data_IF_348997345318
#
_entry.id   IF_348997345318
#
_cell.length_a   1.000
_cell.length_b   1.000
_cell.length_c   1.000
_cell.angle_alpha   90.00
_cell.angle_beta   90.00
_cell.angle_gamma   90.00
#
_symmetry.space_group_name_H-M   'P 1'
#
loop_
_entity.id
_entity.type
_entity.pdbx_description
1 polymer ?
#
# COMPACT_ATOMS: atom_id res chain seq x y z
N UNK A 1 -18.77 26.72 8.40
CA UNK A 1 -18.73 27.99 8.40
C UNK A 1 -17.36 28.15 8.16
N UNK A 2 -16.82 28.47 6.77
CA UNK A 2 -15.33 29.30 6.65
C UNK A 2 -15.20 30.01 5.10
N UNK A 3 -15.37 31.23 4.79
CA UNK A 3 -16.21 31.59 3.61
C UNK A 3 -15.01 32.46 3.00
N UNK A 4 -13.63 32.06 3.11
CA UNK A 4 -12.72 32.82 2.55
C UNK A 4 -11.59 32.21 2.35
N UNK A 5 -11.33 32.33 0.90
CA UNK A 5 -10.01 31.61 0.09
C UNK A 5 -9.08 32.61 0.53
N UNK A 6 -7.45 31.96 1.05
CA UNK A 6 -6.62 32.74 1.31
C UNK A 6 -6.01 33.48 0.15
N UNK A 7 -6.43 33.15 -1.09
CA UNK A 7 -5.52 34.25 -2.38
C UNK A 7 -6.63 35.22 -2.01
N UNK A 8 -7.45 35.06 -1.95
CA UNK A 8 -8.57 36.53 -2.08
C UNK A 8 -8.38 37.25 -0.58
N UNK A 9 -7.84 36.46 0.19
CA UNK A 9 -7.41 37.35 1.88
C UNK A 9 -6.22 38.40 1.20
N UNK A 10 -5.29 37.65 0.86
CA UNK A 10 -3.83 38.08 0.19
C UNK A 10 -4.18 39.31 -0.14
N UNK A 11 -5.07 38.93 -1.69
CA UNK A 11 -5.01 39.96 -2.76
C UNK A 11 -6.16 41.56 -1.86
N UNK A 12 -6.87 41.09 -1.47
CA UNK A 12 -8.05 41.99 -0.50
C UNK A 12 -6.95 42.72 0.25
N UNK A 13 -5.97 42.11 1.50
CA UNK A 13 -5.18 42.58 2.23
C UNK A 13 -3.91 43.25 1.06
N UNK A 14 -3.48 43.14 0.33
CA UNK A 14 -2.70 43.91 -0.62
C UNK A 14 -3.53 45.10 -1.34
N UNK A 15 -4.47 45.23 -1.24
CA UNK A 15 -5.40 46.05 -2.25
C UNK A 15 -6.27 46.77 -1.47
N UNK A 16 -6.00 46.98 -0.09
CA UNK A 16 -6.32 47.74 1.41
C UNK A 16 -7.65 47.71 1.78
N UNK A 17 -9.04 46.38 0.83
CA UNK A 17 -9.91 46.27 1.55
C UNK A 17 -10.23 45.71 2.30
N UNK A 18 -9.07 44.84 3.28
CA UNK A 18 -8.98 44.55 4.46
C UNK A 18 -8.15 45.13 5.28
N UNK A 19 -8.16 45.04 6.75
CA UNK A 19 -6.81 45.52 7.59
C UNK A 19 -6.17 44.50 7.64
N UNK A 20 -4.80 44.84 8.52
CA UNK A 20 -3.82 43.85 8.97
C UNK A 20 -4.19 42.79 9.77
N UNK A 21 -5.53 43.20 10.73
CA UNK A 21 -5.94 42.49 11.84
C UNK A 21 -6.70 41.55 11.52
N UNK A 22 -7.43 41.80 10.41
CA UNK A 22 -8.83 41.11 9.21
C UNK A 22 -7.94 40.08 8.81
N UNK A 23 -7.07 40.46 8.12
CA UNK A 23 -5.61 39.30 7.26
C UNK A 23 -4.97 38.57 8.18
N UNK A 24 -4.43 39.18 9.58
CA UNK A 24 -3.77 37.45 10.37
C UNK A 24 -5.14 36.72 11.16
N UNK A 25 -6.16 37.14 11.24
CA UNK A 25 -7.09 36.70 11.85
C UNK A 25 -7.58 35.25 10.75
N UNK A 26 -7.95 35.83 9.44
CA UNK A 26 -8.26 34.77 8.00
C UNK A 26 -6.98 33.98 8.07
N UNK A 27 -5.37 34.22 8.10
CA UNK A 27 -4.33 33.58 8.13
C UNK A 27 -4.01 32.21 9.20
N UNK A 28 -5.03 32.94 10.24
CA UNK A 28 -5.14 32.20 11.64
C UNK A 28 -6.35 30.91 11.06
N UNK A 29 -7.03 31.16 11.23
CA UNK A 29 -8.19 30.04 10.40
C UNK A 29 -7.79 29.67 9.41
N UNK A 30 -7.17 29.96 8.19
CA UNK A 30 -6.33 29.12 7.36
C UNK A 30 -5.39 27.93 8.15
N UNK A 31 -4.60 28.44 8.80
CA UNK A 31 -3.72 27.86 9.60
C UNK A 31 -4.20 26.68 10.08
N UNK A 32 -5.63 27.12 11.04
CA UNK A 32 -6.00 25.47 11.79
C UNK A 32 -6.34 24.79 10.52
N UNK A 33 -7.47 25.43 9.36
CA UNK A 33 -7.75 23.85 8.39
C UNK A 33 -6.41 23.56 7.47
N UNK A 34 -5.10 23.66 7.71
CA UNK A 34 -4.06 22.79 7.21
C UNK A 34 -3.46 22.02 8.49
N UNK A 35 -3.93 22.32 9.19
CA UNK A 35 -3.59 21.20 10.73
C UNK A 35 -4.68 20.42 10.63
N UNK A 36 -5.76 20.72 10.32
CA UNK A 36 -7.07 19.28 10.15
C UNK A 36 -6.71 18.86 8.96
N UNK A 37 -6.75 19.14 7.93
CA UNK A 37 -6.59 18.59 6.76
C UNK A 37 -5.10 17.61 6.69
N UNK A 38 -4.18 18.18 7.47
CA UNK A 38 -2.63 17.31 7.66
C UNK A 38 -3.24 15.96 8.42
N UNK A 39 -4.00 16.02 9.51
CA UNK A 39 -4.15 15.19 10.28
C UNK A 39 -5.16 14.11 9.95
N UNK A 40 -6.41 14.85 8.90
CA UNK A 40 -6.63 13.69 7.96
C UNK A 40 -6.64 12.39 6.83
N UNK A 41 -4.96 13.75 6.25
CA UNK A 41 -4.43 13.26 5.86
C UNK A 41 -3.04 11.94 6.05
N UNK A 42 -2.99 12.01 7.46
CA UNK A 42 -2.07 11.07 8.00
C UNK A 42 -2.89 9.81 9.07
N UNK A 43 -4.01 10.06 9.87
CA UNK A 43 -4.78 8.86 9.33
C UNK A 43 -5.12 8.35 8.13
N UNK A 44 -5.80 9.02 7.14
CA UNK A 44 -5.36 8.48 5.91
C UNK A 44 -4.40 7.07 5.33
N UNK A 45 -3.08 8.15 5.75
CA UNK A 45 -2.07 7.32 5.29
C UNK A 45 -1.65 5.95 6.16
N UNK A 46 -2.12 6.23 7.51
CA UNK A 46 -2.21 4.92 8.28
C UNK A 46 -3.06 3.99 8.33
N UNK A 47 -4.15 3.88 7.88
CA UNK A 47 -5.19 3.11 7.35
C UNK A 47 -4.35 2.04 6.05
N UNK A 48 -4.34 3.03 5.08
CA UNK A 48 -3.41 2.72 3.92
C UNK A 48 -1.96 1.18 3.90
N UNK A 49 -1.72 2.13 5.03
CA UNK A 49 -0.21 1.73 5.37
C UNK A 49 -0.44 0.01 6.49
N UNK A 50 -1.70 0.35 6.76
CA UNK A 50 -1.93 -0.96 7.99
C UNK A 50 -2.92 -2.39 6.71
N UNK A 51 -3.59 -1.74 5.55
CA UNK A 51 -3.94 -2.78 4.68
C UNK A 51 -3.29 -3.14 4.01
N UNK A 52 -1.71 -2.50 3.61
CA UNK A 52 -0.77 -2.91 2.74
C UNK A 52 0.04 -4.02 3.50
N UNK A 53 0.76 -3.95 4.81
CA UNK A 53 1.13 -4.87 5.56
C UNK A 53 0.13 -6.48 5.57
N UNK A 54 -1.01 -5.78 5.81
CA UNK A 54 -2.19 -7.33 5.66
C UNK A 54 -2.11 -8.07 4.64
N UNK A 55 -1.81 -7.12 3.53
CA UNK A 55 -1.91 -7.93 1.89
C UNK A 55 -0.50 -8.21 2.03
N UNK A 56 0.65 -8.04 2.51
CA UNK A 56 1.68 -8.47 2.26
C UNK A 56 2.40 -9.42 3.22
N UNK A 57 1.18 -9.50 3.78
CA UNK A 57 1.04 -11.23 5.09
C UNK A 57 0.45 -11.94 4.14
N UNK A 58 -0.72 -11.66 3.45
CA UNK A 58 -1.53 -12.50 2.97
C UNK A 58 -0.52 -13.32 1.57
N UNK A 59 -0.05 -12.17 0.82
CA UNK A 59 1.15 -12.54 -0.36
C UNK A 59 1.57 -13.71 -0.04
N UNK A 60 2.04 -13.06 0.88
CA UNK A 60 3.54 -14.40 1.77
C UNK A 60 3.21 -15.65 2.26
N UNK A 61 1.82 -15.89 2.67
CA UNK A 61 1.47 -16.59 3.21
C UNK A 61 0.48 -18.00 2.02
N UNK A 62 0.34 -16.74 0.76
CA UNK A 62 -0.04 -17.75 -0.41
C UNK A 62 1.35 -18.08 -1.03
N UNK A 63 2.13 -17.32 -1.17
CA UNK A 63 3.56 -17.94 -1.86
C UNK A 63 4.03 -18.73 -0.91
N UNK A 64 3.87 -19.41 0.50
CA UNK A 64 4.50 -20.26 1.14
C UNK A 64 3.57 -21.47 0.68
N UNK A 65 2.15 -21.38 0.47
CA UNK A 65 1.22 -22.45 0.12
C UNK A 65 1.52 -22.92 -1.31
N UNK A 66 1.85 -22.15 -1.85
CA UNK A 66 1.85 -22.53 -3.40
C UNK A 66 3.43 -23.07 -3.55
N UNK A 67 4.46 -22.41 -3.05
CA UNK A 67 5.52 -23.29 -3.00
C UNK A 67 5.48 -25.10 -2.31
N UNK A 68 4.83 -24.93 -0.94
CA UNK A 68 4.76 -26.43 -0.68
C UNK A 68 3.95 -27.54 -1.61
N UNK A 69 3.05 -26.12 -2.48
CA UNK A 69 1.91 -27.58 -3.14
C UNK A 69 3.01 -28.23 -4.71
N UNK A 70 3.80 -27.09 -4.88
CA UNK A 70 4.65 -27.12 -5.90
C UNK A 70 6.07 -28.20 -6.17
N UNK A 71 6.45 -27.80 -4.68
CA UNK A 71 7.77 -29.06 -3.96
C UNK A 71 6.56 -30.65 -3.80
N UNK A 72 5.25 -30.88 -3.44
CA UNK A 72 4.99 -31.86 -3.38
C UNK A 72 4.69 -32.73 -4.94
N UNK A 73 4.00 -31.73 -5.64
CA UNK A 73 3.70 -32.06 -7.24
C UNK A 73 4.90 -32.63 -7.67
N UNK A 74 6.22 -31.98 -7.44
CA UNK A 74 7.71 -32.15 -7.82
C UNK A 74 7.86 -34.24 -7.07
N UNK A 75 7.84 -34.04 -6.04
CA UNK A 75 8.02 -35.30 -5.22
C UNK A 75 7.19 -36.40 -5.99
N UNK A 76 5.81 -35.97 -6.50
CA UNK A 76 5.30 -37.33 -7.25
C UNK A 76 5.47 -37.37 -8.41
N UNK A 77 6.27 -36.29 -9.01
CA UNK A 77 6.60 -36.32 -10.48
C UNK A 77 7.46 -37.58 -9.79
N UNK A 78 8.73 -37.23 -9.69
CA UNK A 78 10.08 -37.87 -9.25
C UNK A 78 9.32 -39.42 -9.06
N UNK A 79 9.11 -39.43 -8.42
CA UNK A 79 8.48 -40.66 -7.62
C UNK A 79 7.75 -41.60 -9.16
N UNK A 80 7.32 -41.06 -9.77
CA UNK A 80 6.60 -41.65 -11.14
C UNK A 80 7.43 -41.70 -12.69
N UNK A 81 8.39 -41.61 -12.31
CA UNK A 81 9.51 -41.89 -13.06
C UNK A 81 9.54 -43.79 -12.84
N UNK A 82 9.66 -44.68 -14.07
CA UNK A 82 10.13 -45.67 -13.13
C UNK A 82 11.73 -45.86 -13.47
N UNK A 83 12.30 -46.36 -12.24
CA UNK A 83 13.43 -47.07 -12.31
C UNK A 83 13.40 -47.86 -13.66
N UNK A 84 13.66 -47.73 -14.49
CA UNK A 84 14.32 -48.66 -15.32
C UNK A 84 15.28 -50.04 -15.06
N UNK A 85 13.94 -51.05 -14.83
CA UNK A 85 14.08 -52.83 -14.95
C UNK A 85 14.99 -52.89 -15.32
N UNK A 86 16.51 -53.31 -14.94
CA UNK A 86 17.28 -53.59 -15.42
C UNK A 86 17.09 -55.13 -16.60
N UNK A 87 17.58 -55.08 -17.54
CA UNK A 87 16.81 -56.38 -18.98
C UNK A 87 17.91 -57.31 -18.16
N UNK A 88 17.18 -58.45 -17.78
CA UNK A 88 18.09 -59.95 -17.66
C UNK A 88 18.98 -60.34 -18.74
N UNK A 89 20.34 -60.64 -18.91
CA UNK A 89 20.84 -60.73 -19.99
C UNK A 89 20.25 -61.88 -20.53
N UNK A 90 19.55 -62.06 -22.18
CA UNK A 90 19.45 -63.23 -22.35
C UNK A 90 21.00 -64.05 -23.08
N UNK A 91 20.98 -64.77 -22.44
CA UNK A 91 21.67 -65.89 -22.39
C UNK A 91 21.13 -67.02 -23.38
N UNK A 92 20.98 -67.46 -24.36
CA UNK A 92 20.94 -68.08 -25.25
C UNK A 92 21.79 -69.18 -25.93
N UNK A 93 21.33 -70.24 -26.55
CA UNK A 93 22.42 -71.34 -26.75
C UNK A 93 23.31 -71.23 -27.97
#
# INVERSE_FOLDING_TARGET
MSTYDHKQVLSDYATGKITPEMAIGHGLQHIGKLYEAQNDAKAGRLDQQSQISTLEKRVNTLQVAVDRLTATIEKFRVKRKPSDPKLPKSDQP
#
